data_IF_030598597708
#
_entry.id   IF_030598597708
#
_cell.length_a   1.000
_cell.length_b   1.000
_cell.length_c   1.000
_cell.angle_alpha   90.00
_cell.angle_beta   90.00
_cell.angle_gamma   90.00
#
_symmetry.space_group_name_H-M   'P 1'
#
loop_
_entity.id
_entity.type
_entity.pdbx_description
1 polymer ?
#
# COMPACT_ATOMS: atom_id res chain seq x y z
N UNK A 1 4.29 3.32 24.71
CA UNK A 1 3.53 4.10 24.63
C UNK A 1 2.60 4.31 23.10
N UNK A 2 1.56 3.29 22.45
CA UNK A 2 1.40 3.30 21.32
C UNK A 2 1.84 3.87 20.50
N UNK A 3 3.02 4.11 19.17
CA UNK A 3 3.28 4.90 18.60
C UNK A 3 1.58 4.56 17.45
N UNK A 4 0.96 5.68 17.38
CA UNK A 4 -0.22 5.57 16.48
C UNK A 4 0.50 6.09 15.24
N UNK A 5 0.75 5.10 14.37
CA UNK A 5 1.21 5.19 13.09
C UNK A 5 0.25 6.55 12.26
N UNK A 6 1.37 7.58 11.69
CA UNK A 6 0.30 8.73 11.50
C UNK A 6 -0.64 9.86 12.33
N UNK A 7 -0.39 9.63 13.01
CA UNK A 7 -1.55 10.42 13.44
C UNK A 7 -1.37 11.99 13.81
N UNK A 8 -0.06 12.42 13.62
CA UNK A 8 0.64 13.43 13.35
C UNK A 8 0.39 14.20 11.56
N UNK A 9 -0.51 13.11 10.58
CA UNK A 9 -0.83 13.55 9.11
C UNK A 9 -2.46 13.68 9.48
N UNK A 10 -2.54 14.49 8.08
CA UNK A 10 -4.50 14.91 7.43
C UNK A 10 -4.89 13.41 7.44
N UNK A 11 -6.17 12.93 7.57
CA UNK A 11 -7.01 12.42 7.31
C UNK A 11 -6.27 11.49 6.05
N UNK A 12 -6.52 12.51 4.77
CA UNK A 12 -5.97 11.79 3.60
C UNK A 12 -5.42 11.29 3.14
N UNK A 13 -4.47 11.02 4.19
CA UNK A 13 -2.84 10.38 4.24
C UNK A 13 -3.21 9.05 4.03
N UNK A 14 -3.81 8.68 4.92
CA UNK A 14 -4.26 7.25 5.63
C UNK A 14 -5.12 6.54 4.18
N UNK A 15 -5.54 7.48 2.83
CA UNK A 15 -5.34 6.81 1.54
C UNK A 15 -4.27 6.21 0.80
N UNK A 16 -3.19 6.54 1.57
CA UNK A 16 -1.78 6.22 0.58
C UNK A 16 -1.94 4.17 0.31
N UNK A 17 -1.98 3.89 1.62
CA UNK A 17 -2.18 2.13 1.48
C UNK A 17 -3.25 1.76 0.71
N UNK A 18 -4.34 2.02 0.44
CA UNK A 18 -5.20 1.66 -0.26
C UNK A 18 -4.87 1.71 -1.70
N UNK A 19 -4.58 3.19 -1.92
CA UNK A 19 -4.29 3.97 -3.30
C UNK A 19 -2.86 2.90 -3.65
N UNK A 20 -2.12 2.52 -3.52
CA UNK A 20 -1.04 1.57 -3.16
C UNK A 20 -1.17 0.32 -3.64
N UNK A 21 -2.06 0.20 -2.61
CA UNK A 21 -2.63 -1.52 -2.80
C UNK A 21 -3.36 -1.99 -4.12
N UNK A 22 -4.74 -0.91 -4.77
CA UNK A 22 -5.18 -0.60 -5.82
C UNK A 22 -4.44 -0.92 -7.25
N UNK A 23 -3.32 -0.01 -6.91
CA UNK A 23 -2.06 0.19 -8.07
C UNK A 23 -1.73 -1.70 -8.44
N UNK A 24 -1.16 -1.92 -7.11
CA UNK A 24 -0.43 -3.29 -6.82
C UNK A 24 -1.57 -4.18 -7.64
N UNK A 25 -2.73 -3.80 -7.04
CA UNK A 25 -3.75 -5.32 -7.69
C UNK A 25 -3.40 -5.16 -9.25
N UNK A 26 -4.21 -3.99 -9.58
CA UNK A 26 -4.27 -3.91 -10.92
C UNK A 26 -3.33 -4.22 -11.56
N UNK A 27 -2.06 -3.83 -11.58
CA UNK A 27 -0.55 -4.21 -12.48
C UNK A 27 -0.29 -6.00 -12.05
N UNK A 28 -0.97 -6.50 -10.99
CA UNK A 28 -0.54 -7.60 -10.29
C UNK A 28 -1.93 -8.85 -11.71
N UNK A 29 -2.76 -7.69 -11.61
CA UNK A 29 -4.14 -8.52 -12.38
C UNK A 29 -3.38 -8.52 -13.96
N UNK A 30 -2.83 -7.45 -14.76
CA UNK A 30 -2.55 -7.61 -15.75
C UNK A 30 -1.67 -8.46 -16.41
N UNK A 31 -0.58 -7.92 -15.24
CA UNK A 31 0.68 -9.30 -15.58
C UNK A 31 0.53 -10.31 -15.97
N UNK A 32 -0.68 -10.89 -14.94
CA UNK A 32 -0.59 -12.10 -14.86
C UNK A 32 -2.22 -12.80 -16.04
N UNK A 33 -2.30 -12.11 -16.79
CA UNK A 33 -3.16 -12.50 -17.78
C UNK A 33 -3.09 -13.75 -18.80
N UNK A 34 -1.47 -13.77 -19.45
CA UNK A 34 -0.91 -15.23 -19.72
C UNK A 34 -1.00 -16.37 -19.42
N UNK A 35 -1.14 -16.31 -17.84
CA UNK A 35 -1.32 -17.25 -17.02
C UNK A 35 -2.83 -18.23 -16.51
N UNK A 36 -2.53 -19.50 -16.32
CA UNK A 36 -3.80 -20.18 -15.56
C UNK A 36 -4.20 -19.54 -14.81
N UNK A 37 -5.32 -20.55 -14.55
CA UNK A 37 -6.37 -20.02 -13.68
C UNK A 37 -6.09 -19.43 -12.14
N UNK A 38 -5.31 -20.34 -11.51
CA UNK A 38 -4.60 -20.42 -10.42
C UNK A 38 -3.55 -19.38 -9.87
N UNK A 39 -2.96 -19.04 -10.94
CA UNK A 39 -2.13 -17.67 -10.69
C UNK A 39 -3.02 -16.43 -11.24
N UNK A 40 -3.94 -16.41 -11.94
CA UNK A 40 -5.09 -15.24 -11.82
C UNK A 40 -5.59 -14.83 -10.56
N UNK A 41 -5.53 -15.92 -9.66
CA UNK A 41 -6.65 -15.45 -8.43
C UNK A 41 -5.58 -15.31 -7.78
N UNK A 42 -4.26 -16.29 -7.14
CA UNK A 42 -3.09 -15.73 -6.11
C UNK A 42 -2.63 -14.45 -6.62
N UNK A 43 -1.85 -14.17 -7.77
CA UNK A 43 -0.88 -13.17 -8.22
C UNK A 43 -1.62 -12.45 -7.88
N UNK A 44 -2.60 -11.23 -8.05
CA UNK A 44 -3.13 -10.23 -8.04
C UNK A 44 -3.65 -9.79 -6.67
N UNK A 45 -4.11 -11.17 -5.74
CA UNK A 45 -4.14 -10.67 -4.29
C UNK A 45 -2.93 -10.62 -3.31
N UNK A 46 -1.81 -11.39 -3.97
CA UNK A 46 -0.42 -11.01 -3.03
C UNK A 46 -0.20 -9.99 -3.74
N UNK A 47 0.10 -9.36 -4.69
CA UNK A 47 0.10 -7.77 -5.29
C UNK A 47 -0.62 -6.86 -4.43
N UNK A 48 -2.00 -7.12 -3.92
CA UNK A 48 -2.31 -6.25 -3.51
C UNK A 48 -2.05 -5.94 -2.24
N UNK A 49 -1.77 -7.37 -1.18
CA UNK A 49 -1.03 -7.21 0.13
C UNK A 49 0.22 -6.51 -0.04
N UNK A 50 0.47 -7.09 -0.96
CA UNK A 50 2.65 -5.91 -1.25
C UNK A 50 2.53 -4.57 -1.40
N UNK A 51 1.51 -4.40 -2.19
CA UNK A 51 0.82 -2.67 -2.65
C UNK A 51 0.41 -1.97 -1.30
N UNK A 52 -0.42 -2.51 -0.70
CA UNK A 52 -0.64 -2.41 0.55
C UNK A 52 0.24 -1.67 1.82
N UNK A 53 0.88 -2.74 1.68
CA UNK A 53 2.20 -2.67 3.07
C UNK A 53 3.14 -1.51 2.43
N UNK A 54 3.63 -1.92 1.44
CA UNK A 54 4.46 -0.79 0.65
C UNK A 54 3.52 0.91 0.84
N UNK A 55 2.64 0.81 0.89
CA UNK A 55 2.21 2.02 1.23
C UNK A 55 2.33 2.73 3.12
N UNK A 56 1.96 1.82 3.87
CA UNK A 56 2.23 1.44 5.06
C UNK A 56 3.61 2.51 5.17
N UNK A 57 4.08 1.65 4.57
CA UNK A 57 5.80 1.94 4.89
C UNK A 57 6.20 3.33 3.88
N UNK A 58 5.53 3.94 3.22
CA UNK A 58 4.97 4.89 2.76
C UNK A 58 4.64 5.93 3.35
N UNK A 59 3.64 6.35 3.96
CA UNK A 59 3.08 6.89 5.41
C UNK A 59 3.54 6.84 6.01
N UNK A 60 4.68 5.93 6.90
CA UNK A 60 5.34 6.08 7.79
C UNK A 60 6.49 7.04 7.63
N UNK A 61 7.23 7.16 6.55
CA UNK A 61 8.01 7.65 6.01
C UNK A 61 7.80 9.20 6.44
N UNK A 62 6.31 9.35 5.74
CA UNK A 62 5.84 10.76 5.49
C UNK A 62 5.87 11.33 6.80
N UNK A 63 5.11 10.48 7.76
CA UNK A 63 4.67 10.79 9.51
C UNK A 63 6.12 11.09 9.83
N UNK A 64 7.42 10.44 9.59
CA UNK A 64 8.39 10.98 10.18
C UNK A 64 9.01 12.13 9.73
N UNK A 65 9.25 12.23 8.78
CA UNK A 65 9.55 13.09 7.59
C UNK A 65 8.65 14.84 8.38
N UNK A 66 7.70 14.59 8.93
CA UNK A 66 6.59 15.45 9.09
C UNK A 66 6.87 15.89 10.56
N UNK A 67 6.99 14.68 11.52
CA UNK A 67 7.93 15.15 12.60
C UNK A 67 9.05 15.60 12.96
N UNK A 68 10.10 15.73 12.06
CA UNK A 68 11.34 16.53 12.05
C UNK A 68 11.14 17.67 11.73
N UNK A 69 9.99 18.15 10.67
CA UNK A 69 9.98 19.88 10.57
C UNK A 69 9.49 20.14 10.98
N UNK A 70 8.72 19.82 12.33
CA UNK A 70 7.83 20.98 13.21
C UNK A 70 8.81 20.80 14.97
#
# INVERSE_FOLDING_TARGET
MEERFADNLPWPYHLIPVLTGLIGLVMGSYLIQPYGPLAKTTFPAICLIIGGFGGLILLGNISDNERERS
#
